data_IF_209763691331
#
_entry.id   IF_209763691331
#
_cell.length_a   1.000
_cell.length_b   1.000
_cell.length_c   1.000
_cell.angle_alpha   90.00
_cell.angle_beta   90.00
_cell.angle_gamma   90.00
#
_symmetry.space_group_name_H-M   'P 1'
#
loop_
_entity.id
_entity.type
_entity.pdbx_description
1 polymer ?
#
# COMPACT_ATOMS: atom_id res chain seq x y z
N UNK A 1 -29.04 -34.30 7.32
CA UNK A 1 -27.76 -34.69 6.50
C UNK A 1 -27.48 -33.65 5.45
N UNK A 2 -27.06 -33.28 5.46
CA UNK A 2 -27.07 -32.13 4.35
C UNK A 2 -26.26 -32.50 2.60
N UNK A 3 -26.96 -32.44 1.61
CA UNK A 3 -26.69 -33.04 0.67
C UNK A 3 -25.42 -32.26 -0.22
N UNK A 4 -24.80 -32.37 -0.63
CA UNK A 4 -23.61 -31.49 -1.59
C UNK A 4 -24.24 -31.29 -2.97
N UNK A 5 -24.72 -30.03 -3.22
CA UNK A 5 -25.61 -29.96 -4.85
C UNK A 5 -24.07 -28.80 -5.53
N UNK A 6 -23.83 -29.21 -6.76
CA UNK A 6 -22.97 -28.88 -7.43
C UNK A 6 -24.05 -27.93 -8.29
N UNK A 7 -23.41 -26.58 -8.73
CA UNK A 7 -24.24 -25.30 -9.09
C UNK A 7 -23.28 -24.79 -10.09
N UNK A 8 -23.61 -24.49 -11.43
CA UNK A 8 -22.33 -24.17 -12.33
C UNK A 8 -22.76 -22.85 -12.88
N UNK A 9 -22.46 -22.11 -12.85
CA UNK A 9 -22.95 -20.39 -13.64
C UNK A 9 -21.74 -19.91 -14.48
N UNK A 10 -21.63 -19.05 -15.31
CA UNK A 10 -21.19 -18.47 -16.34
C UNK A 10 -19.68 -17.37 -15.23
N UNK A 11 -18.67 -17.71 -15.85
CA UNK A 11 -17.62 -17.07 -15.26
C UNK A 11 -17.55 -15.44 -15.93
N UNK A 12 -18.22 -14.51 -15.22
CA UNK A 12 -18.37 -12.85 -16.17
C UNK A 12 -16.87 -12.40 -16.38
N UNK A 13 -16.71 -12.30 -17.12
CA UNK A 13 -15.43 -10.91 -18.14
C UNK A 13 -14.75 -10.31 -17.00
N UNK A 14 -15.64 -9.84 -16.08
CA UNK A 14 -15.18 -9.14 -15.27
C UNK A 14 -14.48 -9.50 -14.27
N UNK A 15 -13.61 -10.88 -14.43
CA UNK A 15 -13.00 -12.11 -13.22
C UNK A 15 -11.71 -11.84 -13.75
N UNK A 16 -11.21 -11.32 -15.00
CA UNK A 16 -10.40 -10.88 -15.87
C UNK A 16 -9.44 -9.94 -15.23
N UNK A 17 -9.66 -8.70 -15.01
CA UNK A 17 -9.39 -7.72 -14.21
C UNK A 17 -8.64 -7.87 -12.90
N UNK A 18 -8.81 -8.79 -12.68
CA UNK A 18 -8.95 -8.84 -10.59
C UNK A 18 -7.16 -9.48 -11.18
N UNK A 19 -6.65 -8.45 -10.22
CA UNK A 19 -5.30 -8.77 -10.36
C UNK A 19 -5.28 -9.91 -9.58
N UNK A 20 -3.48 -10.68 -10.05
CA UNK A 20 -3.14 -11.97 -9.19
C UNK A 20 -3.33 -11.45 -7.86
N UNK A 21 -2.57 -10.52 -7.27
CA UNK A 21 -1.45 -10.02 -6.22
C UNK A 21 -2.78 -9.57 -5.32
N UNK A 22 -4.03 -9.58 -5.64
CA UNK A 22 -4.97 -9.08 -5.18
C UNK A 22 -5.88 -10.22 -4.84
N UNK A 23 -6.15 -11.15 -5.70
CA UNK A 23 -6.04 -12.92 -4.86
C UNK A 23 -5.04 -13.53 -3.86
N UNK A 24 -3.94 -13.30 -4.35
CA UNK A 24 -2.79 -13.94 -2.93
C UNK A 24 -3.08 -13.18 -1.76
N UNK A 25 -3.18 -12.30 -2.21
CA UNK A 25 -3.43 -11.42 -0.64
C UNK A 25 -4.81 -11.43 0.25
N UNK A 26 -5.88 -12.03 -0.33
CA UNK A 26 -7.23 -12.38 -0.35
C UNK A 26 -7.10 -13.42 0.60
N UNK A 27 -5.94 -14.31 0.09
CA UNK A 27 -5.33 -16.12 0.60
C UNK A 27 -4.74 -16.12 1.81
N UNK A 28 -3.67 -14.84 2.17
CA UNK A 28 -2.81 -14.75 2.85
C UNK A 28 -3.10 -14.14 3.93
N UNK A 29 -4.09 -13.59 3.44
CA UNK A 29 -4.57 -12.54 4.91
C UNK A 29 -5.65 -12.74 5.56
N UNK A 30 -6.71 -13.96 4.87
CA UNK A 30 -7.39 -13.97 5.22
C UNK A 30 -7.33 -14.66 7.32
N UNK A 31 -8.65 -13.97 8.28
CA UNK A 31 -8.45 -14.39 9.42
C UNK A 31 -8.87 -15.95 9.68
N UNK A 32 -8.13 -16.86 10.27
CA UNK A 32 -8.47 -18.08 10.22
C UNK A 32 -8.37 -18.04 12.00
N UNK A 33 -8.51 -17.70 13.16
CA UNK A 33 -9.21 -17.47 14.47
C UNK A 33 -10.51 -18.27 14.56
N UNK A 34 -11.74 -18.56 13.85
CA UNK A 34 -12.65 -19.06 13.68
C UNK A 34 -13.33 -19.07 12.82
N UNK A 35 -13.77 -20.23 12.44
CA UNK A 35 -14.82 -20.49 10.93
C UNK A 35 -15.90 -19.72 10.42
N UNK A 36 -16.28 -19.38 11.50
CA UNK A 36 -17.24 -17.75 11.21
C UNK A 36 -16.82 -16.78 10.87
N UNK A 37 -15.59 -16.44 12.16
CA UNK A 37 -14.66 -15.19 11.35
C UNK A 37 -13.96 -15.29 9.93
N UNK A 38 -13.74 -16.35 9.65
CA UNK A 38 -13.20 -16.87 8.21
C UNK A 38 -14.32 -16.80 7.27
N UNK A 39 -15.82 -16.78 7.15
CA UNK A 39 -16.25 -16.56 6.24
C UNK A 39 -16.64 -14.85 5.98
N UNK A 40 -17.20 -14.41 6.94
CA UNK A 40 -17.14 -13.05 7.06
C UNK A 40 -16.25 -12.32 6.75
N UNK A 41 -14.88 -12.78 7.11
CA UNK A 41 -13.43 -11.99 6.38
C UNK A 41 -13.57 -12.07 5.01
N UNK A 42 -14.04 -13.33 4.87
CA UNK A 42 -13.79 -13.51 3.50
C UNK A 42 -14.85 -12.50 2.48
N UNK A 43 -16.06 -12.66 2.70
CA UNK A 43 -17.13 -11.94 2.11
C UNK A 43 -16.57 -10.50 2.09
N UNK A 44 -16.46 -9.85 3.52
CA UNK A 44 -16.25 -9.07 3.44
C UNK A 44 -15.37 -8.50 2.43
N UNK A 45 -13.68 -9.04 2.27
CA UNK A 45 -12.93 -8.69 1.36
C UNK A 45 -13.02 -8.99 -0.32
N UNK A 46 -14.18 -9.67 -0.77
CA UNK A 46 -14.33 -10.39 -1.33
C UNK A 46 -15.46 -9.07 -2.27
N UNK A 47 -16.56 -8.42 -1.13
CA UNK A 47 -16.51 -7.41 -1.86
C UNK A 47 -15.98 -6.17 -2.07
N UNK A 48 -14.89 -5.81 -1.57
CA UNK A 48 -13.52 -5.23 -1.79
C UNK A 48 -13.32 -5.15 -3.25
N UNK A 49 -12.49 -6.54 -3.31
CA UNK A 49 -12.05 -7.06 -4.57
C UNK A 49 -12.99 -6.74 -5.77
N UNK A 50 -14.24 -6.91 -5.74
CA UNK A 50 -15.29 -6.73 -6.47
C UNK A 50 -15.37 -5.52 -6.99
N UNK A 51 -15.58 -4.51 -6.25
CA UNK A 51 -15.41 -2.93 -6.27
C UNK A 51 -14.04 -2.46 -7.25
N UNK A 52 -12.89 -3.55 -6.65
CA UNK A 52 -11.21 -2.71 -7.56
C UNK A 52 -11.54 -3.54 -8.70
N UNK A 53 -12.64 -4.44 -8.84
CA UNK A 53 -12.27 -5.04 -10.43
C UNK A 53 -13.47 -4.09 -11.32
N UNK A 54 -14.45 -3.64 -11.03
CA UNK A 54 -15.42 -2.82 -11.28
C UNK A 54 -14.30 -1.50 -11.88
N UNK A 55 -13.60 -0.91 -10.89
CA UNK A 55 -12.76 0.02 -11.43
C UNK A 55 -11.97 0.29 -12.31
N UNK A 56 -11.16 -1.50 -12.25
CA UNK A 56 -10.50 -1.46 -13.41
C UNK A 56 -11.16 -1.59 -14.46
N UNK A 57 -12.28 -2.49 -15.00
CA UNK A 57 -13.10 -2.04 -16.03
C UNK A 57 -13.44 -0.62 -16.59
N UNK A 58 -13.58 -0.23 -15.52
CA UNK A 58 -14.07 1.45 -15.56
C UNK A 58 -13.12 2.34 -16.28
N UNK A 59 -11.57 2.10 -16.04
CA UNK A 59 -10.18 2.40 -16.53
C UNK A 59 -10.08 1.49 -17.59
N UNK A 60 -10.45 0.48 -18.25
CA UNK A 60 -10.10 0.11 -19.22
C UNK A 60 -11.05 0.73 -20.68
N UNK A 61 -12.22 1.12 -19.99
CA UNK A 61 -13.27 1.88 -20.90
C UNK A 61 -12.84 3.28 -21.23
N UNK A 62 -12.13 3.87 -20.49
CA UNK A 62 -11.67 5.30 -20.44
C UNK A 62 -10.18 5.19 -21.40
N UNK A 63 -9.28 4.01 -21.96
CA UNK A 63 -8.72 3.43 -22.40
C UNK A 63 -7.31 3.39 -21.73
N UNK A 64 -7.18 3.90 -20.55
CA UNK A 64 -6.01 4.73 -19.42
C UNK A 64 -5.89 3.48 -18.80
N UNK A 65 -6.17 2.12 -19.05
CA UNK A 65 -5.94 0.86 -18.37
C UNK A 65 -5.30 0.22 -18.44
N UNK A 66 -4.24 0.93 -19.51
CA UNK A 66 -2.62 -0.12 -19.96
C UNK A 66 -1.63 0.69 -19.52
N UNK A 67 -1.91 1.96 -18.58
CA UNK A 67 -1.05 2.86 -17.82
C UNK A 67 -1.60 2.58 -16.48
N UNK A 68 -2.28 2.57 -16.01
CA UNK A 68 -3.34 2.76 -14.73
C UNK A 68 -3.53 1.04 -14.51
N UNK A 69 -2.97 0.50 -14.22
CA UNK A 69 -3.38 -0.93 -13.76
C UNK A 69 -2.49 -0.80 -12.37
N UNK A 70 -3.00 -2.41 -11.60
CA UNK A 70 -2.55 -2.32 -10.00
C UNK A 70 -1.11 -3.48 -10.87
N UNK A 71 -1.25 -3.86 -12.05
CA UNK A 71 0.00 -4.99 -12.24
C UNK A 71 1.41 -4.36 -12.77
N UNK A 72 1.10 -2.61 -13.19
CA UNK A 72 1.98 -1.64 -13.59
C UNK A 72 2.02 -0.93 -12.04
N UNK A 73 0.86 -1.13 -11.14
CA UNK A 73 1.51 -0.19 -9.99
C UNK A 73 2.40 -1.45 -8.96
N UNK A 74 2.12 -2.56 -9.32
CA UNK A 74 3.08 -3.30 -7.73
C UNK A 74 4.34 -3.34 -8.64
N UNK A 75 4.48 -3.37 -10.33
CA UNK A 75 5.65 -3.66 -10.73
C UNK A 75 6.55 -1.88 -10.59
N UNK A 76 5.86 -0.75 -10.99
CA UNK A 76 6.50 0.36 -10.44
C UNK A 76 7.21 0.53 -8.69
N UNK A 77 6.13 -0.48 -7.94
CA UNK A 77 6.79 -0.18 -6.66
C UNK A 77 7.80 -1.55 -6.80
N UNK A 78 8.22 -2.07 -7.00
CA UNK A 78 9.44 -3.46 -7.74
C UNK A 78 10.44 -2.54 -8.15
N UNK A 79 10.09 -1.87 -9.11
CA UNK A 79 11.03 -1.12 -9.55
C UNK A 79 12.14 0.12 -8.42
N UNK A 80 11.24 0.62 -8.00
CA UNK A 80 11.54 1.31 -6.66
C UNK A 80 12.67 0.74 -5.79
N UNK A 81 11.85 -0.40 -5.10
CA UNK A 81 12.53 -1.45 -4.38
C UNK A 81 14.04 -1.38 -4.83
N UNK A 82 13.87 -1.76 -6.08
CA UNK A 82 15.00 -2.27 -6.83
C UNK A 82 16.48 -1.36 -7.16
N UNK A 83 15.99 -0.26 -7.45
CA UNK A 83 16.84 0.80 -7.65
C UNK A 83 16.96 1.36 -6.04
N UNK A 84 16.38 0.94 -4.89
CA UNK A 84 16.34 1.53 -3.86
C UNK A 84 18.16 0.85 -3.42
N UNK A 85 17.80 -0.71 -3.83
CA UNK A 85 19.05 -1.79 -3.12
C UNK A 85 20.33 -1.12 -4.04
N UNK A 86 20.44 -1.36 -5.63
CA UNK A 86 21.12 -0.39 -6.05
C UNK A 86 21.85 0.70 -6.05
N UNK A 87 21.27 1.59 -4.94
CA UNK A 87 21.65 3.31 -4.72
C UNK A 87 22.28 2.72 -3.59
N UNK A 88 21.99 1.82 -2.39
CA UNK A 88 21.91 1.36 -0.86
C UNK A 88 23.97 0.88 -1.49
N UNK A 89 23.80 -0.32 -2.72
CA UNK A 89 25.25 -0.80 -3.06
C UNK A 89 26.04 -0.12 -3.07
N UNK A 90 25.78 0.95 -3.89
CA UNK A 90 26.85 1.58 -4.69
C UNK A 90 27.26 3.18 -3.55
N UNK A 91 26.31 3.46 -2.50
CA UNK A 91 26.78 4.01 -1.16
C UNK A 91 27.44 2.94 -0.15
N UNK A 92 27.37 1.83 -0.59
CA UNK A 92 28.18 0.91 0.64
C UNK A 92 29.77 0.85 0.27
N UNK A 93 29.53 0.11 -1.74
CA UNK A 93 30.64 0.20 -1.63
C UNK A 93 32.10 1.48 -2.48
N UNK A 94 31.19 2.73 -2.42
CA UNK A 94 31.92 3.63 -2.28
C UNK A 94 32.18 4.55 -1.04
N UNK A 95 31.59 4.27 -0.36
CA UNK A 95 31.51 4.92 1.16
C UNK A 95 33.14 4.27 1.84
N UNK A 96 33.81 5.56 2.17
CA UNK A 96 35.31 5.59 2.55
C UNK A 96 34.75 6.35 3.90
N UNK A 97 35.64 5.60 4.98
CA UNK A 97 35.88 6.11 5.92
C UNK A 97 36.63 6.96 6.04
N UNK A 98 36.53 8.07 6.25
CA UNK A 98 37.62 9.45 5.64
C UNK A 98 38.17 9.35 6.98
N UNK A 99 39.68 9.49 7.25
CA UNK A 99 40.59 9.65 8.23
C UNK A 99 39.91 10.40 9.16
N UNK A 100 40.20 10.16 10.61
CA UNK A 100 39.42 11.27 12.02
C UNK A 100 38.92 12.15 11.81
N UNK A 101 39.38 13.23 11.29
CA UNK A 101 39.34 14.51 11.05
C UNK A 101 38.32 15.05 9.82
N UNK A 102 38.18 14.04 8.97
CA UNK A 102 37.30 14.61 7.61
C UNK A 102 35.93 14.03 7.92
N UNK A 103 35.12 14.47 7.44
CA UNK A 103 33.42 13.96 7.42
C UNK A 103 33.29 12.88 6.45
N UNK A 104 32.80 11.77 6.67
CA UNK A 104 32.32 10.40 5.29
C UNK A 104 31.96 10.91 4.09
N UNK A 105 33.37 11.23 3.25
CA UNK A 105 32.84 11.63 1.77
C UNK A 105 32.71 10.53 0.71
N UNK A 106 32.75 10.64 -0.40
CA UNK A 106 32.68 9.76 -1.63
C UNK A 106 33.95 9.89 -2.30
N UNK A 107 34.63 8.82 -1.95
CA UNK A 107 35.96 9.30 -2.44
C UNK A 107 36.20 9.61 -3.80
N UNK A 108 35.03 9.37 -5.09
CA UNK A 108 35.12 9.38 -6.73
C UNK A 108 34.13 10.38 -6.89
N UNK A 109 34.72 11.10 -7.42
CA UNK A 109 33.30 12.47 -8.20
C UNK A 109 32.41 11.36 -9.03
N UNK A 110 32.98 10.63 -9.94
CA UNK A 110 32.38 9.88 -10.82
C UNK A 110 31.09 8.77 -10.09
N UNK A 111 31.36 8.47 -8.82
CA UNK A 111 30.82 7.55 -8.36
C UNK A 111 29.52 8.15 -7.11
N UNK A 112 29.89 9.59 -7.29
CA UNK A 112 28.83 10.75 -6.98
C UNK A 112 27.97 11.41 -7.71
N UNK A 113 28.35 11.09 -8.86
CA UNK A 113 27.59 11.67 -10.16
C UNK A 113 26.92 10.30 -10.66
N UNK A 114 26.85 9.30 -10.30
CA UNK A 114 26.16 8.05 -10.36
C UNK A 114 25.04 7.66 -9.65
N UNK A 115 25.45 7.87 -8.05
CA UNK A 115 24.36 7.97 -6.71
C UNK A 115 23.51 9.37 -7.35
N UNK A 116 23.93 10.12 -7.41
CA UNK A 116 22.85 11.50 -7.69
C UNK A 116 21.69 10.86 -8.98
N UNK A 117 22.55 10.30 -10.21
CA UNK A 117 21.30 10.11 -11.13
C UNK A 117 20.72 8.88 -11.01
N UNK A 118 20.99 7.85 -10.27
CA UNK A 118 20.12 7.04 -9.50
C UNK A 118 18.85 7.55 -8.60
N UNK A 119 19.23 7.98 -7.34
CA UNK A 119 18.32 8.91 -7.08
C UNK A 119 17.34 9.74 -7.35
N UNK A 120 17.89 10.56 -8.79
CA UNK A 120 16.66 11.24 -9.40
C UNK A 120 15.99 10.41 -10.16
N UNK A 121 16.24 9.08 -10.69
CA UNK A 121 15.30 8.07 -11.46
C UNK A 121 14.49 7.64 -10.20
N UNK A 122 14.97 7.40 -8.89
CA UNK A 122 14.12 7.28 -7.70
C UNK A 122 13.40 8.24 -7.25
N UNK A 123 13.27 9.45 -7.37
CA UNK A 123 12.62 10.27 -7.01
C UNK A 123 10.95 10.04 -8.32
N UNK A 124 11.74 10.30 -10.43
CA UNK A 124 10.72 9.97 -11.21
C UNK A 124 9.83 8.97 -10.63
N UNK A 125 10.55 7.97 -10.54
CA UNK A 125 9.72 6.45 -10.23
C UNK A 125 9.02 7.13 -8.92
N UNK A 126 8.98 7.07 -7.78
CA UNK A 126 8.58 7.45 -6.67
C UNK A 126 7.41 8.09 -6.76
N UNK A 127 7.58 9.49 -7.53
CA UNK A 127 6.61 10.39 -8.18
C UNK A 127 5.09 9.86 -8.84
N UNK A 128 5.78 8.79 -10.06
CA UNK A 128 5.01 8.29 -10.49
C UNK A 128 4.01 7.19 -10.16
N UNK A 129 4.62 6.29 -8.86
CA UNK A 129 4.07 5.99 -8.14
C UNK A 129 3.27 6.69 -6.82
N UNK A 130 3.15 7.22 -6.96
CA UNK A 130 2.04 7.86 -5.98
C UNK A 130 0.84 8.62 -6.75
N UNK A 131 1.39 9.08 -8.23
CA UNK A 131 0.24 9.39 -8.89
C UNK A 131 -0.76 7.89 -9.20
N UNK A 132 -0.04 6.97 -9.65
CA UNK A 132 -0.89 5.25 -9.59
C UNK A 132 -1.17 5.28 -8.40
N UNK A 133 -1.29 4.93 -7.37
CA UNK A 133 -1.67 5.79 -6.00
C UNK A 133 -2.99 5.99 -5.83
N UNK A 134 -2.69 7.48 -6.40
CA UNK A 134 -4.09 8.35 -5.94
C UNK A 134 -5.34 7.92 -7.27
N UNK A 135 -4.58 7.55 -8.61
CA UNK A 135 -5.48 7.57 -9.65
C UNK A 135 -6.11 6.01 -9.26
N UNK A 136 -5.14 4.71 -8.70
CA UNK A 136 -6.33 3.35 -9.28
C UNK A 136 -6.76 3.22 -7.25
N UNK A 137 -6.23 3.37 -6.12
CA UNK A 137 -6.45 3.35 -5.04
C UNK A 137 -7.53 4.08 -4.67
N UNK A 138 -7.30 5.29 -4.55
CA UNK A 138 -8.08 6.48 -3.59
C UNK A 138 -9.56 6.35 -4.28
N UNK A 139 -9.84 6.07 -5.56
CA UNK A 139 -11.24 5.81 -5.91
C UNK A 139 -12.16 5.00 -5.18
N UNK A 140 -11.66 3.25 -5.23
CA UNK A 140 -12.16 2.52 -5.00
C UNK A 140 -11.58 2.08 -3.18
N UNK A 141 -10.70 2.99 -2.66
CA UNK A 141 -10.92 3.18 -1.06
C UNK A 141 -11.89 4.51 -0.86
N UNK A 142 -12.32 5.46 -1.37
CA UNK A 142 -13.80 6.31 -1.49
C UNK A 142 -14.99 5.49 -1.38
N UNK A 143 -14.89 4.27 -2.53
CA UNK A 143 -16.34 3.41 -2.62
C UNK A 143 -16.31 2.53 -1.78
N UNK A 144 -15.17 2.12 -1.24
CA UNK A 144 -15.14 1.95 0.26
C UNK A 144 -15.72 1.96 1.52
N UNK A 145 -15.41 3.53 1.81
CA UNK A 145 -15.71 3.87 2.99
C UNK A 145 -16.77 4.71 2.83
N UNK A 146 -17.08 5.12 1.89
CA UNK A 146 -19.01 5.16 1.52
C UNK A 146 -19.64 4.34 1.87
N UNK A 147 -19.37 2.89 1.23
CA UNK A 147 -20.40 1.68 1.50
C UNK A 147 -19.81 1.01 3.33
N UNK A 148 -18.78 1.07 3.94
CA UNK A 148 -18.58 0.95 5.11
C UNK A 148 -19.22 1.92 6.33
N UNK A 149 -19.27 3.74 5.82
CA UNK A 149 -19.68 4.89 6.24
C UNK A 149 -20.97 4.73 6.17
N UNK A 150 -21.60 4.99 5.23
CA UNK A 150 -23.33 5.25 4.64
C UNK A 150 -23.04 4.75 3.22
N UNK A 151 -23.93 3.38 2.45
CA UNK A 151 -25.16 3.52 2.19
C UNK A 151 -25.76 4.76 3.23
N UNK A 152 -26.06 5.81 2.43
CA UNK A 152 -27.61 6.57 3.19
C UNK A 152 -29.12 5.70 3.40
N UNK A 153 -29.07 4.39 3.66
CA UNK A 153 -29.90 3.61 4.34
C UNK A 153 -31.45 4.55 4.47
N UNK A 154 -32.38 4.63 3.84
CA UNK A 154 -33.14 4.83 4.62
C UNK A 154 -33.61 3.70 5.22
N UNK A 155 -33.62 3.07 6.52
CA UNK A 155 -34.40 2.35 7.27
C UNK A 155 -35.69 3.22 7.11
N UNK A 156 -36.52 2.17 7.28
CA UNK A 156 -38.14 2.39 7.74
C UNK A 156 -38.11 1.32 8.69
N UNK A 157 -38.53 2.31 9.68
CA UNK A 157 -38.59 1.77 11.45
C UNK A 157 -40.05 0.93 11.00
N UNK A 158 -40.68 0.12 12.44
CA UNK A 158 -41.20 -0.90 11.75
C UNK A 158 -42.67 -0.04 12.14
N UNK A 159 -42.84 1.77 12.25
CA UNK A 159 -43.80 2.14 12.27
C UNK A 159 -43.81 3.24 10.18
N UNK A 160 -43.22 2.90 10.07
CA UNK A 160 -43.35 3.18 8.19
C UNK A 160 -42.47 5.18 8.49
N UNK A 161 -41.86 5.04 9.27
CA UNK A 161 -40.59 6.30 8.92
C UNK A 161 -39.63 6.30 8.39
N UNK A 162 -39.04 6.99 7.66
CA UNK A 162 -37.76 6.87 7.11
C UNK A 162 -36.65 7.36 8.46
N UNK A 163 -36.09 7.03 8.93
CA UNK A 163 -34.69 6.91 9.81
C UNK A 163 -33.75 6.96 8.89
N UNK A 164 -33.12 8.70 8.81
CA UNK A 164 -31.93 8.91 8.32
C UNK A 164 -31.05 8.89 8.82
N UNK A 165 -30.30 7.69 9.13
CA UNK A 165 -29.14 7.43 9.68
C UNK A 165 -27.78 8.71 9.49
N UNK A 166 -26.96 9.08 10.64
CA UNK A 166 -26.28 10.17 10.05
C UNK A 166 -25.01 9.90 9.45
N UNK A 167 -25.07 10.78 7.89
CA UNK A 167 -23.65 10.76 7.33
C UNK A 167 -22.70 11.16 7.34
N UNK A 168 -21.07 9.86 7.43
CA UNK A 168 -19.96 10.50 7.11
C UNK A 168 -20.11 11.53 6.28
N UNK A 169 -20.14 13.13 6.30
CA UNK A 169 -19.24 13.69 5.41
C UNK A 169 -18.45 13.32 4.01
N UNK A 170 -19.18 13.59 2.88
CA UNK A 170 -18.14 14.00 1.72
C UNK A 170 -16.61 14.30 2.18
N UNK A 171 -16.12 15.29 2.69
CA UNK A 171 -15.15 15.85 3.20
C UNK A 171 -14.48 14.89 4.05
N UNK A 172 -14.80 14.58 5.12
CA UNK A 172 -14.53 13.35 6.31
C UNK A 172 -13.35 12.07 5.24
N UNK A 173 -14.66 11.42 4.47
CA UNK A 173 -14.90 10.53 3.76
C UNK A 173 -13.05 10.93 2.77
N UNK A 174 -12.92 12.00 1.81
CA UNK A 174 -12.24 12.54 1.27
C UNK A 174 -10.85 12.19 2.33
N UNK A 175 -11.03 13.05 3.36
CA UNK A 175 -9.36 13.29 4.44
C UNK A 175 -9.25 11.90 4.67
N UNK A 176 -9.66 10.84 4.78
CA UNK A 176 -9.77 9.27 5.33
C UNK A 176 -8.95 8.44 4.55
N UNK A 177 -9.52 9.19 3.19
CA UNK A 177 -9.07 8.36 1.56
C UNK A 177 -7.97 8.94 1.41
N UNK A 178 -7.21 10.40 2.15
CA UNK A 178 -6.29 10.41 2.00
C UNK A 178 -5.02 10.49 2.96
N UNK A 179 -5.42 9.87 4.13
CA UNK A 179 -5.05 9.56 4.88
C UNK A 179 -4.50 7.98 5.12
N UNK A 180 -4.66 7.23 3.93
CA UNK A 180 -4.58 5.54 3.90
C UNK A 180 -3.36 5.62 4.28
N UNK A 181 -2.56 4.56 5.11
CA UNK A 181 -1.17 4.36 5.48
C UNK A 181 -0.53 4.07 4.59
N UNK A 182 -0.79 3.57 3.52
CA UNK A 182 0.02 3.07 2.55
C UNK A 182 0.65 4.61 1.40
N UNK A 183 -0.58 5.45 1.42
CA UNK A 183 -0.46 6.50 0.61
C UNK A 183 0.65 7.67 1.51
N UNK A 184 0.43 7.56 2.82
CA UNK A 184 1.17 8.16 3.32
C UNK A 184 2.68 8.08 3.17
N UNK A 185 2.88 6.26 3.28
CA UNK A 185 4.40 5.56 2.66
C UNK A 185 4.85 6.48 2.13
N UNK A 186 4.14 5.84 0.60
CA UNK A 186 4.66 6.51 -0.17
C UNK A 186 5.20 7.92 -0.06
N UNK A 187 4.16 8.79 0.32
CA UNK A 187 4.30 10.27 0.42
C UNK A 187 6.10 10.34 1.16
N UNK A 188 6.13 9.68 2.50
CA UNK A 188 7.37 9.53 3.21
C UNK A 188 8.18 9.21 1.87
N UNK A 189 7.90 8.36 1.62
CA UNK A 189 9.26 7.75 0.73
C UNK A 189 9.75 8.72 -0.34
N UNK A 190 8.77 9.10 -0.55
CA UNK A 190 9.19 10.43 -2.06
C UNK A 190 9.97 11.44 -1.14
N UNK A 191 9.39 12.24 0.01
CA UNK A 191 10.30 13.09 1.27
C UNK A 191 11.58 12.13 1.17
N UNK A 192 11.93 11.26 1.86
CA UNK A 192 13.37 11.00 2.50
C UNK A 192 14.37 11.02 0.16
N UNK A 193 13.90 10.31 -0.77
CA UNK A 193 14.61 10.42 -1.36
C UNK A 193 14.57 11.89 -2.12
N UNK A 194 13.67 12.79 -1.66
CA UNK A 194 13.97 14.36 -1.60
C UNK A 194 14.89 14.69 -0.92
N UNK A 195 14.82 14.70 0.55
CA UNK A 195 16.10 14.60 0.98
C UNK A 195 17.41 14.33 1.02
N UNK A 196 17.59 13.16 0.74
CA UNK A 196 18.95 12.21 -0.09
C UNK A 196 19.30 13.00 -0.94
N UNK A 197 18.57 14.21 -1.61
CA UNK A 197 19.09 14.85 -2.96
C UNK A 197 20.03 16.14 -2.65
N UNK A 198 19.03 17.01 -1.59
CA UNK A 198 19.04 17.98 -1.01
C UNK A 198 20.11 18.35 -0.12
N UNK A 199 19.84 17.27 0.75
CA UNK A 199 20.53 17.70 2.37
C UNK A 199 22.26 16.82 2.43
N UNK A 200 21.86 15.36 2.19
CA UNK A 200 22.83 14.62 2.78
C UNK A 200 22.23 12.81 1.71
N UNK A 201 23.36 12.04 1.50
CA UNK A 201 22.99 11.06 1.07
C UNK A 201 22.89 9.88 2.60
N UNK A 202 22.96 10.24 3.45
CA UNK A 202 22.92 9.70 4.95
C UNK A 202 21.52 9.37 5.16
N UNK A 203 20.50 9.92 4.21
CA UNK A 203 18.92 9.65 4.15
C UNK A 203 18.63 8.65 3.21
N UNK A 204 19.56 8.19 2.19
CA UNK A 204 19.48 7.11 1.13
C UNK A 204 19.10 5.47 2.11
N UNK A 205 20.07 5.17 2.85
CA UNK A 205 19.85 4.03 3.34
C UNK A 205 18.35 3.94 4.15
N UNK A 206 17.74 4.91 4.24
CA UNK A 206 16.06 4.72 5.18
C UNK A 206 14.98 4.24 3.72
N UNK A 207 15.90 4.63 2.31
CA UNK A 207 14.58 3.83 1.30
C UNK A 207 14.69 1.96 1.09
N UNK A 208 15.52 2.07 1.79
CA UNK A 208 16.02 0.40 1.79
C UNK A 208 14.78 -0.07 3.23
N UNK A 209 13.94 0.29 3.53
CA UNK A 209 12.91 0.12 4.51
C UNK A 209 12.18 -0.30 3.37
N UNK A 210 11.73 -0.09 2.44
CA UNK A 210 10.60 -0.66 1.59
C UNK A 210 10.95 -2.30 1.48
N UNK A 211 11.80 -2.56 1.58
CA UNK A 211 12.07 -4.27 2.32
C UNK A 211 10.83 -4.77 3.48
N UNK A 212 10.41 -4.08 4.54
CA UNK A 212 9.46 -4.28 5.25
C UNK A 212 7.90 -4.31 4.53
N UNK A 213 7.71 -3.63 3.33
CA UNK A 213 6.67 -3.58 2.87
C UNK A 213 6.62 -4.95 1.64
N UNK A 214 7.59 -5.11 1.49
CA UNK A 214 7.90 -6.04 -0.33
C UNK A 214 7.77 -7.55 0.85
N UNK A 215 8.41 -7.86 1.96
CA UNK A 215 8.39 -8.82 2.33
C UNK A 215 7.38 -9.44 3.30
N UNK A 216 6.42 -9.91 3.67
CA UNK A 216 5.34 -10.73 4.57
C UNK A 216 6.21 -11.08 5.11
N UNK A 217 7.23 -12.04 5.69
CA UNK A 217 7.69 -12.39 6.54
C UNK A 217 8.47 -11.27 7.50
N UNK A 218 8.97 -10.40 6.81
CA UNK A 218 9.93 -9.48 7.54
C UNK A 218 9.20 -8.68 8.04
N UNK A 219 7.83 -7.86 7.30
CA UNK A 219 6.61 -7.14 8.31
C UNK A 219 5.77 -8.55 9.32
N UNK A 220 5.96 -9.67 9.26
CA UNK A 220 5.25 -10.59 10.64
C UNK A 220 6.32 -10.34 11.35
N UNK A 221 7.49 -10.58 11.39
CA UNK A 221 8.46 -10.32 12.84
C UNK A 221 8.30 -9.23 12.91
N UNK A 222 8.12 -7.80 12.31
CA UNK A 222 7.74 -6.34 12.99
C UNK A 222 6.73 -6.23 13.46
N UNK A 223 5.50 -7.05 13.06
CA UNK A 223 4.35 -6.34 13.37
C UNK A 223 4.02 -7.45 14.78
N UNK A 224 4.83 -8.61 14.96
CA UNK A 224 4.87 -9.40 16.67
C UNK A 224 5.63 -8.13 17.67
N UNK A 225 6.25 -7.32 17.32
CA UNK A 225 6.62 -6.72 18.13
C UNK A 225 6.01 -5.21 18.14
N UNK A 226 4.87 -5.04 16.88
CA UNK A 226 4.38 -3.28 17.06
C UNK A 226 3.05 -4.11 18.09
N UNK A 227 2.27 -5.05 17.49
CA UNK A 227 0.82 -5.21 18.14
C UNK A 227 1.21 -5.05 19.60
N UNK A 228 1.82 -5.86 20.09
CA UNK A 228 1.81 -5.64 22.00
C UNK A 228 2.55 -4.48 22.13
N UNK A 229 2.84 -3.58 21.49
CA UNK A 229 4.11 -2.23 21.62
C UNK A 229 3.33 -1.74 23.15
N UNK A 230 2.08 -1.81 23.40
CA UNK A 230 1.47 -1.22 24.66
C UNK A 230 2.12 -1.88 26.17
N UNK A 231 2.11 -2.92 25.82
CA UNK A 231 2.82 -4.32 26.95
C UNK A 231 3.98 -4.02 27.33
N UNK A 232 4.75 -3.93 26.22
CA UNK A 232 6.02 -3.93 25.98
C UNK A 232 6.78 -2.46 26.83
N UNK A 233 5.93 -1.43 26.67
CA UNK A 233 6.28 0.10 27.17
C UNK A 233 5.79 -0.07 28.53
N UNK A 234 4.92 -1.30 29.16
CA UNK A 234 4.35 -1.10 30.30
C UNK A 234 5.59 -1.68 31.12
N UNK A 235 5.84 -2.96 30.59
CA UNK A 235 6.93 -3.68 31.27
C UNK A 235 8.63 -2.87 31.11
N UNK A 236 8.61 -2.45 30.24
CA UNK A 236 9.82 -1.36 30.77
C UNK A 236 9.94 -0.36 31.25
N UNK A 237 8.63 0.14 31.68
CA UNK A 237 8.37 1.25 32.60
C UNK A 237 8.31 0.82 33.95
N UNK A 238 8.64 -0.77 34.44
CA UNK A 238 8.43 -1.35 35.23
C UNK A 238 10.11 -2.00 35.57
N UNK A 239 10.82 -1.94 34.46
CA UNK A 239 12.42 -2.24 34.48
C UNK A 239 12.72 -0.50 35.29
#
# INVERSE_FOLDING_TARGET
RGDIHRRFFHVPSMCSYLAKASKDALVAENDRSNSENKLIDFLNRSHELYREAKHQQLLTQWGISSIFSRTNQNLATWMTFILALVTNLFLLLYYTAGNFTAEPRINEAEAATVIMGLNLAQIIISGFVIILYLVVRSPVRYQSFQAKGLVKSVSVDQDGKEVEEEGVTPWQCIVHTAMDPMVLYYVWYLSFSILGQVYSYDFLPFLLLDLIVKNSTTRDVLNAVIVPRNQIMMGGVII
#
